data_IF_341231127472
#
_entry.id   IF_341231127472
#
_cell.length_a   1.000
_cell.length_b   1.000
_cell.length_c   1.000
_cell.angle_alpha   90.00
_cell.angle_beta   90.00
_cell.angle_gamma   90.00
#
_symmetry.space_group_name_H-M   'P 1'
#
loop_
_entity.id
_entity.type
_entity.pdbx_description
1 polymer ?
#
# COMPACT_ATOMS: atom_id res chain seq x y z
N UNK A 1 -6.74 -7.77 -5.45
CA UNK A 1 -5.09 -6.88 -4.97
C UNK A 1 -5.60 -7.25 -3.41
N UNK A 2 -6.06 -8.86 -3.68
CA UNK A 2 -6.35 -9.44 -2.07
C UNK A 2 -4.75 -9.75 -1.39
N UNK A 3 -3.46 -10.57 -2.53
CA UNK A 3 -2.42 -10.58 -2.12
C UNK A 3 -1.46 -9.53 -1.31
N UNK A 4 -2.03 -8.65 -2.33
CA UNK A 4 -1.41 -7.03 -1.35
C UNK A 4 -1.54 -7.04 -0.40
N UNK A 5 -3.25 -7.06 -0.15
CA UNK A 5 -3.65 -6.41 1.05
C UNK A 5 -3.72 -7.65 2.31
N UNK A 6 -3.61 -8.74 2.08
CA UNK A 6 -2.71 -9.98 3.08
C UNK A 6 -1.56 -9.60 3.28
N UNK A 7 -0.76 -8.74 2.37
CA UNK A 7 0.80 -8.52 2.58
C UNK A 7 0.93 -7.05 3.72
N UNK A 8 0.04 -6.23 3.26
CA UNK A 8 -0.27 -4.80 4.22
C UNK A 8 -0.90 -5.33 5.54
N UNK A 9 -2.08 -6.17 5.74
CA UNK A 9 -2.55 -6.22 6.95
C UNK A 9 -1.49 -7.21 7.84
N UNK A 10 -0.50 -7.90 7.37
CA UNK A 10 0.38 -9.03 7.91
C UNK A 10 1.35 -8.00 8.37
N UNK A 11 1.88 -6.82 7.77
CA UNK A 11 3.21 -6.02 8.69
C UNK A 11 2.30 -5.19 9.77
N UNK A 12 1.11 -4.37 9.36
CA UNK A 12 -0.31 -4.07 10.23
C UNK A 12 -0.19 -4.98 11.51
N UNK A 13 -0.50 -6.31 11.14
CA UNK A 13 -0.75 -6.67 12.67
C UNK A 13 1.14 -7.02 13.43
N UNK A 14 1.75 -7.06 12.66
CA UNK A 14 3.55 -7.20 13.38
C UNK A 14 3.57 -5.87 13.55
N UNK A 15 3.18 -4.70 13.34
CA UNK A 15 3.76 -3.68 13.47
C UNK A 15 2.82 -2.77 14.74
N UNK A 16 1.29 -3.74 14.97
CA UNK A 16 0.61 -3.37 15.60
C UNK A 16 -0.18 -2.17 15.23
N UNK A 17 0.09 -1.28 14.26
CA UNK A 17 -0.49 -0.39 13.44
C UNK A 17 -0.33 -0.25 12.37
N UNK A 18 -0.88 1.27 11.46
CA UNK A 18 -0.71 1.27 10.38
C UNK A 18 0.51 2.31 9.64
N UNK A 19 1.26 2.43 10.72
CA UNK A 19 1.80 3.21 10.65
C UNK A 19 3.42 3.58 9.97
N UNK A 20 3.68 2.28 9.66
CA UNK A 20 4.72 1.42 9.47
C UNK A 20 4.51 0.35 8.06
N UNK A 21 3.53 0.80 7.16
CA UNK A 21 3.00 0.55 6.17
C UNK A 21 3.19 1.60 4.75
N UNK A 22 3.57 1.13 3.43
CA UNK A 22 3.50 2.16 2.26
C UNK A 22 3.16 1.18 1.54
N UNK A 23 2.33 2.08 -0.27
CA UNK A 23 2.63 1.26 -1.30
C UNK A 23 3.31 1.55 -2.06
N UNK A 24 4.58 0.71 -1.98
CA UNK A 24 5.02 0.70 -3.46
C UNK A 24 5.17 -0.54 -4.78
N UNK A 25 5.20 0.21 -5.91
CA UNK A 25 4.09 -1.00 -6.44
C UNK A 25 5.30 -1.64 -7.58
N UNK A 26 6.48 -0.91 -7.81
CA UNK A 26 7.70 -1.14 -9.05
C UNK A 26 7.28 -1.40 -10.14
N UNK A 27 6.09 -1.11 -10.50
CA UNK A 27 5.66 -0.82 -12.25
C UNK A 27 6.65 -0.35 -12.79
N UNK A 28 7.07 -1.06 -14.10
CA UNK A 28 8.36 -1.25 -14.61
C UNK A 28 9.93 -0.72 -14.41
N UNK A 29 9.55 -1.18 -13.16
CA UNK A 29 10.90 -1.68 -12.34
C UNK A 29 11.96 -2.62 -12.89
N UNK A 30 11.61 -4.00 -14.04
CA UNK A 30 12.53 -4.32 -14.54
C UNK A 30 11.57 -5.18 -15.40
N UNK A 31 10.95 -6.09 -14.92
CA UNK A 31 9.49 -6.70 -15.67
C UNK A 31 8.04 -6.48 -16.05
N UNK A 32 7.80 -6.42 -17.35
CA UNK A 32 6.15 -6.34 -17.37
C UNK A 32 5.24 -6.96 -16.79
N UNK A 33 3.90 -7.01 -16.90
CA UNK A 33 2.79 -7.67 -16.06
C UNK A 33 2.83 -9.30 -15.89
N UNK A 34 3.90 -9.91 -16.85
CA UNK A 34 4.32 -11.04 -16.92
C UNK A 34 4.18 -11.50 -15.37
N UNK A 35 4.76 -10.48 -14.18
CA UNK A 35 5.21 -10.69 -13.61
C UNK A 35 4.82 -10.22 -12.12
N UNK A 36 3.47 -9.37 -12.79
CA UNK A 36 2.91 -8.20 -11.28
C UNK A 36 1.93 -9.85 -10.91
N UNK A 37 1.03 -9.44 -9.84
CA UNK A 37 -0.41 -10.28 -9.20
C UNK A 37 -0.79 -10.42 -10.06
N UNK A 38 -1.44 -11.67 -10.25
CA UNK A 38 -2.92 -11.55 -11.54
C UNK A 38 -4.20 -10.81 -11.54
N UNK A 39 -4.19 -10.01 -10.57
CA UNK A 39 -5.17 -9.03 -10.53
C UNK A 39 -5.20 -7.82 -10.73
N UNK A 40 -3.75 -7.45 -11.08
CA UNK A 40 -3.17 -6.59 -11.09
C UNK A 40 -2.80 -6.16 -12.89
N UNK A 41 -3.75 -5.54 -13.53
CA UNK A 41 -3.91 -4.94 -15.06
C UNK A 41 -3.29 -4.04 -15.83
N UNK A 42 -3.28 -2.91 -14.78
CA UNK A 42 -2.68 -1.32 -14.84
C UNK A 42 -2.84 -0.80 -13.50
N UNK A 43 -2.04 0.04 -13.38
CA UNK A 43 -1.85 1.24 -12.32
C UNK A 43 -3.12 1.55 -11.14
N UNK A 44 -4.15 1.50 -12.73
CA UNK A 44 -5.67 1.83 -11.83
C UNK A 44 -5.68 0.86 -10.52
N UNK A 45 -5.46 -0.21 -10.69
CA UNK A 45 -5.92 -1.53 -10.11
C UNK A 45 -5.65 -1.80 -8.42
N UNK A 46 -4.54 -0.63 -8.61
CA UNK A 46 -3.48 -0.65 -6.90
C UNK A 46 -4.75 0.26 -6.15
N UNK A 47 -5.74 1.06 -6.62
CA UNK A 47 -7.01 1.59 -6.02
C UNK A 47 -7.74 0.37 -4.95
N UNK A 48 -7.94 -0.67 -5.76
CA UNK A 48 -8.82 -1.77 -5.24
C UNK A 48 -8.03 -1.83 -4.12
N UNK A 49 -7.12 -2.34 -3.65
CA UNK A 49 -6.57 -2.38 -1.99
C UNK A 49 -7.30 -1.70 -0.91
N UNK A 50 -7.76 -0.41 -1.47
CA UNK A 50 -8.21 0.27 0.03
C UNK A 50 -9.42 -0.03 0.05
N UNK A 51 -10.22 -0.37 -1.18
CA UNK A 51 -11.42 -0.54 -0.83
C UNK A 51 -11.47 -2.29 -0.28
N UNK A 52 -10.52 -2.86 -0.27
CA UNK A 52 -10.65 -4.46 0.37
C UNK A 52 -9.81 -4.29 1.88
N UNK A 53 -9.33 -3.50 2.21
CA UNK A 53 -9.02 -3.16 3.27
C UNK A 53 -9.93 -2.26 4.32
N UNK A 54 -10.90 -1.57 3.49
CA UNK A 54 -11.61 -1.20 4.58
C UNK A 54 -13.08 -1.94 5.01
N UNK A 55 -13.32 -3.32 3.91
CA UNK A 55 -13.88 -4.30 4.24
C UNK A 55 -13.71 -4.90 5.17
N UNK A 56 -12.12 -5.18 5.18
CA UNK A 56 -11.27 -5.90 6.84
C UNK A 56 -11.29 -4.83 8.29
N UNK A 57 -11.78 -3.85 8.08
CA UNK A 57 -11.96 -3.14 9.67
C UNK A 57 -10.90 -1.54 9.25
N UNK A 58 -10.53 -1.45 8.16
CA UNK A 58 -9.47 -0.40 8.26
C UNK A 58 -10.35 0.75 8.24
N UNK A 59 -10.35 1.98 9.38
CA UNK A 59 -10.81 3.09 9.63
C UNK A 59 -10.18 4.14 8.36
N UNK A 60 -11.13 4.92 7.85
CA UNK A 60 -10.99 5.81 6.61
C UNK A 60 -9.42 6.73 7.00
N UNK A 61 -9.04 7.05 8.24
CA UNK A 61 -7.95 7.67 8.29
C UNK A 61 -6.69 6.93 8.22
N UNK A 62 -7.16 5.40 8.74
CA UNK A 62 -6.01 4.53 8.39
C UNK A 62 -5.48 4.10 6.62
N UNK A 63 -6.76 4.12 6.02
CA UNK A 63 -6.82 4.15 4.79
C UNK A 63 -5.86 5.36 3.46
N UNK A 64 -5.99 6.84 4.37
CA UNK A 64 -5.25 7.63 4.17
C UNK A 64 -3.65 7.66 4.40
N UNK A 65 -3.41 7.01 5.42
CA UNK A 65 -2.41 7.33 5.99
C UNK A 65 -1.60 6.33 5.07
N UNK A 66 -1.94 4.89 4.83
CA UNK A 66 -1.49 4.01 3.63
C UNK A 66 -1.67 4.54 2.63
N UNK A 67 -2.25 5.37 1.89
CA UNK A 67 -2.20 5.75 0.63
C UNK A 67 -1.25 6.55 0.42
N UNK A 68 -0.90 7.70 1.16
CA UNK A 68 0.49 8.86 0.90
C UNK A 68 0.56 9.20 1.93
N UNK A 69 0.24 9.51 2.95
CA UNK A 69 0.63 10.40 3.69
C UNK A 69 1.74 9.65 4.71
N UNK A 70 1.96 8.66 5.20
CA UNK A 70 3.26 7.85 5.46
C UNK A 70 4.32 8.15 4.55
N UNK A 71 4.27 8.23 3.32
CA UNK A 71 5.56 8.41 2.60
C UNK A 71 6.01 9.61 2.67
N UNK A 72 4.71 10.61 2.73
CA UNK A 72 5.27 12.44 2.91
C UNK A 72 5.60 12.65 4.16
N UNK A 73 5.02 12.05 5.43
CA UNK A 73 5.67 11.92 6.90
C UNK A 73 6.92 11.80 6.76
N UNK A 74 7.49 10.16 6.14
CA UNK A 74 8.63 9.46 5.86
C UNK A 74 9.64 11.36 4.93
N UNK A 75 9.51 11.00 4.13
CA UNK A 75 10.03 12.00 3.29
C UNK A 75 10.47 13.56 4.02
N UNK A 76 9.62 14.32 4.47
CA UNK A 76 9.37 15.85 5.03
C UNK A 76 10.52 14.82 6.34
N UNK A 77 10.32 14.15 6.42
CA UNK A 77 11.79 14.17 8.38
C UNK A 77 12.80 13.48 7.75
N UNK A 78 13.35 13.20 6.90
CA UNK A 78 14.37 12.45 6.09
C UNK A 78 15.28 13.55 5.43
N UNK A 79 14.36 14.51 4.51
CA UNK A 79 14.76 15.11 3.72
C UNK A 79 15.11 16.79 3.96
N UNK A 80 16.63 17.40 3.85
CA UNK A 80 16.55 18.65 4.22
C UNK A 80 15.53 19.28 3.71
N UNK A 81 15.44 20.65 4.11
CA UNK A 81 14.57 21.87 3.70
C UNK A 81 15.47 22.54 2.17
#
# INVERSE_FOLDING_TARGET
>A
MEIMADNIDHICQLAGNVNHVGVGSDLDGAFGREQCPFDLETIADIQKVFGILKRRGYGNADLEKNASQKWLNFMRDALPE
#
